data_IF_417855836568
#
_entry.id   IF_417855836568
#
_cell.length_a   1.000
_cell.length_b   1.000
_cell.length_c   1.000
_cell.angle_alpha   90.00
_cell.angle_beta   90.00
_cell.angle_gamma   90.00
#
_symmetry.space_group_name_H-M   'P 1'
#
loop_
_entity.id
_entity.type
_entity.pdbx_description
1 polymer ?
#
# COMPACT_ATOMS: atom_id res chain seq x y z
N UNK A 1 -13.35 -35.69 14.66
CA UNK A 1 -13.43 -37.06 15.66
C UNK A 1 -11.78 -37.94 15.38
N UNK A 2 -10.82 -38.42 16.31
CA UNK A 2 -10.03 -38.75 15.64
C UNK A 2 -9.72 -39.88 14.79
N UNK A 3 -10.79 -40.94 14.52
CA UNK A 3 -11.19 -41.90 13.65
C UNK A 3 -11.13 -41.03 12.28
N UNK A 4 -11.15 -39.53 11.96
CA UNK A 4 -11.81 -39.19 10.79
C UNK A 4 -10.29 -38.47 9.95
N UNK A 5 -9.57 -38.27 11.04
CA UNK A 5 -7.73 -37.54 10.96
C UNK A 5 -6.87 -39.19 10.22
N UNK A 6 -7.36 -40.21 10.05
CA UNK A 6 -6.92 -41.20 9.39
C UNK A 6 -7.47 -41.61 7.80
N UNK A 7 -8.29 -40.73 8.05
CA UNK A 7 -8.85 -41.15 6.27
C UNK A 7 -8.11 -40.14 5.52
N UNK A 8 -8.23 -39.91 4.04
CA UNK A 8 -7.72 -39.17 2.87
C UNK A 8 -8.74 -37.73 3.17
N UNK A 9 -8.85 -36.46 2.33
CA UNK A 9 -9.30 -35.21 2.29
C UNK A 9 -11.37 -35.39 2.03
N UNK A 10 -11.64 -36.72 1.35
CA UNK A 10 -12.53 -37.12 0.96
C UNK A 10 -13.24 -38.68 2.23
N UNK A 11 -12.49 -38.78 3.09
CA UNK A 11 -13.31 -39.19 4.41
C UNK A 11 -13.35 -40.86 3.63
N UNK A 12 -13.29 -40.91 2.42
CA UNK A 12 -13.22 -42.71 2.07
C UNK A 12 -12.51 -43.19 1.84
N UNK A 13 -11.02 -43.32 1.65
CA UNK A 13 -9.72 -44.37 1.85
C UNK A 13 -9.07 -43.61 3.32
N UNK A 14 -8.95 -44.59 3.61
CA UNK A 14 -8.11 -45.02 5.05
C UNK A 14 -6.49 -45.12 4.69
N UNK A 15 -5.81 -43.69 5.19
CA UNK A 15 -4.63 -43.25 4.82
C UNK A 15 -3.76 -43.49 5.87
N UNK A 16 -3.77 -43.83 7.06
CA UNK A 16 -3.44 -44.25 8.66
C UNK A 16 -2.90 -42.87 9.09
N UNK A 17 -1.70 -43.01 9.23
CA UNK A 17 -1.12 -41.74 10.22
C UNK A 17 -0.18 -40.97 9.06
N UNK A 18 -0.62 -41.18 7.73
CA UNK A 18 -0.19 -39.87 6.49
C UNK A 18 0.12 -38.85 6.51
N UNK A 19 -1.78 -38.12 6.81
CA UNK A 19 -1.91 -37.07 7.18
C UNK A 19 -0.73 -36.19 8.18
N UNK A 20 -0.81 -37.22 9.16
CA UNK A 20 0.10 -36.63 10.32
C UNK A 20 1.51 -36.44 10.15
N UNK A 21 2.41 -37.26 9.15
CA UNK A 21 3.55 -37.28 8.24
C UNK A 21 3.53 -36.24 7.38
N UNK A 22 2.54 -35.86 6.78
CA UNK A 22 2.08 -34.93 6.15
C UNK A 22 2.40 -33.22 6.19
N UNK A 23 2.03 -33.33 7.70
CA UNK A 23 1.96 -31.96 8.20
C UNK A 23 3.22 -31.63 9.08
N UNK A 24 3.91 -32.93 9.46
CA UNK A 24 5.40 -32.59 9.59
C UNK A 24 6.26 -32.27 8.45
N UNK A 25 6.11 -32.99 7.83
CA UNK A 25 6.95 -33.36 6.17
C UNK A 25 6.72 -31.63 5.20
N UNK A 26 5.65 -31.08 4.87
CA UNK A 26 5.64 -30.06 4.73
C UNK A 26 6.00 -28.53 4.83
N UNK A 27 6.79 -28.00 4.16
CA UNK A 27 7.58 -26.75 4.00
C UNK A 27 6.62 -25.99 4.43
N UNK A 28 5.29 -25.41 4.09
CA UNK A 28 4.50 -24.41 4.26
C UNK A 28 4.06 -24.52 5.45
N UNK A 29 3.41 -25.28 6.09
CA UNK A 29 2.84 -25.83 7.38
C UNK A 29 3.98 -25.84 8.48
N UNK A 30 5.46 -26.74 8.41
CA UNK A 30 6.59 -26.06 9.50
C UNK A 30 6.27 -24.67 9.54
N UNK A 31 6.68 -23.71 8.36
CA UNK A 31 6.81 -22.58 8.37
C UNK A 31 5.52 -21.70 8.78
N UNK A 32 4.75 -22.18 8.82
CA UNK A 32 3.61 -21.21 9.62
C UNK A 32 3.68 -22.10 10.94
N UNK A 33 4.36 -22.75 11.35
CA UNK A 33 4.33 -23.46 12.99
C UNK A 33 5.34 -22.44 13.43
N UNK A 34 6.75 -22.99 13.04
CA UNK A 34 7.58 -21.42 13.22
C UNK A 34 7.06 -20.06 13.24
N UNK A 35 6.51 -19.52 12.17
CA UNK A 35 5.92 -18.14 12.58
C UNK A 35 5.15 -18.04 13.86
N UNK A 36 4.60 -18.91 14.11
CA UNK A 36 3.38 -18.58 14.87
C UNK A 36 3.93 -19.20 16.10
N UNK A 37 4.52 -19.86 16.17
CA UNK A 37 5.46 -20.24 17.98
C UNK A 37 6.19 -18.98 17.93
N UNK A 38 7.20 -18.19 16.75
CA UNK A 38 7.79 -16.97 17.23
C UNK A 38 6.84 -15.72 17.96
N UNK A 39 5.39 -15.98 17.07
CA UNK A 39 4.33 -14.95 18.09
C UNK A 39 4.45 -15.07 19.20
N UNK A 40 3.84 -16.55 19.42
CA UNK A 40 3.45 -16.42 20.88
C UNK A 40 4.88 -16.40 22.00
N UNK A 41 5.85 -16.89 21.78
CA UNK A 41 7.04 -15.97 22.23
C UNK A 41 7.20 -14.57 22.39
N UNK A 42 7.11 -13.68 21.52
CA UNK A 42 7.94 -12.91 20.89
C UNK A 42 6.61 -11.62 21.56
N UNK A 43 5.12 -11.68 21.13
CA UNK A 43 4.41 -10.75 21.18
C UNK A 43 4.09 -11.08 23.10
N UNK A 44 4.08 -11.99 23.80
CA UNK A 44 3.65 -11.69 25.32
C UNK A 44 5.17 -11.37 26.00
N UNK A 45 5.97 -11.71 25.83
CA UNK A 45 7.71 -11.25 26.62
C UNK A 45 7.39 -9.72 25.88
N UNK A 46 7.43 -9.20 25.03
CA UNK A 46 7.48 -8.13 24.72
C UNK A 46 6.35 -6.70 25.15
N UNK A 47 4.94 -7.66 25.36
CA UNK A 47 4.17 -6.65 25.64
C UNK A 47 3.98 -7.14 27.75
N UNK A 48 4.11 -7.63 28.07
CA UNK A 48 4.74 -8.27 29.26
C UNK A 48 5.81 -7.39 29.94
N UNK A 49 6.58 -7.26 29.67
CA UNK A 49 7.96 -6.25 29.85
C UNK A 49 8.03 -4.58 29.78
N UNK A 50 7.54 -4.11 28.40
CA UNK A 50 6.64 -3.12 28.16
C UNK A 50 5.62 -2.71 29.38
N UNK A 51 4.87 -3.39 29.79
CA UNK A 51 4.00 -3.46 31.03
C UNK A 51 4.69 -3.14 32.21
N UNK A 52 5.88 -3.97 32.35
CA UNK A 52 6.04 -3.73 33.52
C UNK A 52 7.38 -2.54 33.91
N UNK A 53 7.54 -2.34 32.79
CA UNK A 53 8.63 -0.89 32.61
C UNK A 53 7.58 0.11 32.94
N UNK A 54 6.46 0.27 32.07
CA UNK A 54 5.64 1.52 32.51
C UNK A 54 4.31 1.20 33.74
N UNK A 55 4.52 0.24 34.27
CA UNK A 55 4.08 -0.24 35.62
C UNK A 55 4.75 0.71 36.86
N UNK A 56 6.18 0.22 36.80
CA UNK A 56 7.40 1.33 37.84
C UNK A 56 7.06 2.51 37.67
N UNK A 57 7.19 3.01 36.21
CA UNK A 57 7.68 4.10 36.32
C UNK A 57 6.38 5.03 36.59
N UNK A 58 5.08 4.67 36.28
CA UNK A 58 3.97 5.16 36.92
C UNK A 58 4.29 5.48 38.59
N UNK A 59 4.71 4.30 38.91
CA UNK A 59 4.50 4.59 40.33
C UNK A 59 5.15 5.65 40.86
N UNK A 60 5.58 6.36 40.87
CA UNK A 60 6.35 7.97 40.86
C UNK A 60 5.20 8.80 40.42
N UNK A 61 4.23 8.60 39.86
CA UNK A 61 3.17 9.68 38.78
C UNK A 61 2.01 9.93 39.97
N UNK A 62 2.15 11.41 40.72
CA UNK A 62 0.96 11.24 41.18
C UNK A 62 -0.80 10.94 41.30
N UNK A 63 -0.62 11.10 39.66
CA UNK A 63 -2.12 11.22 39.09
C UNK A 63 -2.21 9.68 37.93
N UNK A 64 -1.03 8.53 38.90
CA UNK A 64 -1.35 6.96 38.22
C UNK A 64 -2.02 6.56 37.93
N UNK A 65 -3.39 6.48 38.35
CA UNK A 65 -4.44 5.93 39.12
C UNK A 65 -5.35 5.84 37.44
N UNK A 66 -5.13 7.70 36.68
CA UNK A 66 -5.90 8.09 35.70
C UNK A 66 -4.73 8.00 34.46
N UNK A 67 -4.14 7.53 34.42
CA UNK A 67 -2.66 6.93 33.55
C UNK A 67 -2.81 5.50 33.23
N UNK A 68 -3.31 4.47 34.16
CA UNK A 68 -3.48 3.08 33.96
C UNK A 68 -4.79 2.96 33.20
N UNK A 69 -6.12 3.68 33.70
CA UNK A 69 -7.30 3.72 33.29
C UNK A 69 -7.29 4.50 31.55
N UNK A 70 -6.66 5.12 31.39
CA UNK A 70 -6.41 5.44 29.60
C UNK A 70 -5.51 4.27 29.39
N UNK A 71 -4.12 3.62 29.41
CA UNK A 71 -3.91 2.88 29.18
C UNK A 71 -4.79 1.76 28.80
N UNK A 72 -5.23 1.17 29.92
CA UNK A 72 -6.24 0.30 29.91
C UNK A 72 -7.42 0.18 29.17
N UNK A 73 -7.79 1.61 29.30
CA UNK A 73 -9.54 1.76 28.59
C UNK A 73 -9.46 1.40 26.95
N UNK A 74 -8.27 0.64 26.00
CA UNK A 74 -8.65 -0.05 24.51
C UNK A 74 -9.03 -1.22 25.08
N UNK A 75 -8.96 -1.74 25.91
CA UNK A 75 -9.07 -3.27 27.02
C UNK A 75 -10.77 -3.80 26.73
N UNK A 76 -11.53 -2.26 26.68
CA UNK A 76 -13.02 -2.18 26.86
C UNK A 76 -13.51 -2.52 25.16
N UNK A 77 -13.06 -2.74 24.39
CA UNK A 77 -12.92 -2.39 22.96
C UNK A 77 -13.37 -3.93 22.36
N UNK A 78 -14.05 -4.30 21.61
CA UNK A 78 -13.88 -5.95 21.02
C UNK A 78 -12.80 -5.76 20.25
N UNK A 79 -12.05 -6.84 19.87
CA UNK A 79 -11.63 -7.27 18.90
C UNK A 79 -12.34 -6.89 17.38
N UNK A 80 -13.21 -7.06 17.46
CA UNK A 80 -14.01 -7.38 15.96
C UNK A 80 -14.04 -5.63 15.80
N UNK A 81 -14.51 -4.97 16.73
CA UNK A 81 -14.51 -3.35 16.23
C UNK A 81 -13.06 -2.99 15.78
N UNK A 82 -12.06 -3.13 16.84
CA UNK A 82 -10.83 -3.10 16.68
C UNK A 82 -10.53 -3.23 15.37
N UNK A 83 -10.50 -4.88 14.83
CA UNK A 83 -10.15 -5.11 13.44
C UNK A 83 -10.96 -4.63 12.24
N UNK A 84 -12.40 -4.13 12.14
CA UNK A 84 -12.75 -3.02 11.54
C UNK A 84 -12.36 -1.98 11.35
N UNK A 85 -11.57 -1.14 12.56
CA UNK A 85 -11.21 0.31 12.59
C UNK A 85 -9.97 0.20 11.83
N UNK A 86 -9.39 -0.92 12.12
CA UNK A 86 -8.00 -1.20 11.47
C UNK A 86 -7.62 -0.85 10.21
N UNK A 87 -8.91 -2.20 9.55
CA UNK A 87 -9.24 -2.54 8.03
C UNK A 87 -9.79 -1.23 7.35
N UNK A 88 -10.64 -0.77 7.85
CA UNK A 88 -10.95 0.66 7.43
C UNK A 88 -9.79 1.91 7.83
N UNK A 89 -8.95 1.66 8.44
CA UNK A 89 -7.45 2.50 8.74
C UNK A 89 -6.53 2.46 7.37
N UNK A 90 -6.47 1.04 6.99
CA UNK A 90 -5.66 0.29 6.13
C UNK A 90 -6.44 0.37 4.92
N UNK A 91 -7.40 0.88 4.20
CA UNK A 91 -8.08 0.44 2.98
C UNK A 91 -7.25 1.11 2.07
N UNK A 92 -6.70 0.56 1.40
CA UNK A 92 -6.10 0.56 -0.03
C UNK A 92 -6.85 2.31 -0.23
N UNK A 93 -8.16 2.51 -0.45
CA UNK A 93 -8.71 3.53 -1.71
C UNK A 93 -8.15 4.86 0.06
N UNK A 94 -7.39 6.27 -1.13
CA UNK A 94 -6.98 7.00 -0.57
C UNK A 94 -8.35 7.56 0.24
N UNK A 95 -9.41 7.91 -0.59
CA UNK A 95 -10.62 8.90 -0.13
C UNK A 95 -11.61 8.42 1.25
N UNK A 96 -11.02 7.23 1.41
CA UNK A 96 -11.62 6.42 2.70
C UNK A 96 -10.57 5.82 3.39
N UNK A 97 -9.23 5.45 3.71
CA UNK A 97 -8.40 4.88 4.33
C UNK A 97 -7.72 5.89 4.93
N UNK A 98 -8.17 6.01 6.09
CA UNK A 98 -7.37 7.49 7.07
C UNK A 98 -5.69 6.88 7.06
N UNK A 99 -5.22 6.25 6.83
CA UNK A 99 -3.62 6.33 7.32
C UNK A 99 -2.79 6.95 5.59
N UNK A 100 -3.87 6.70 4.75
CA UNK A 100 -3.17 6.81 3.61
C UNK A 100 -3.36 8.33 3.05
N UNK A 101 -4.55 8.84 3.63
CA UNK A 101 -5.23 10.40 4.00
C UNK A 101 -3.97 11.05 4.65
N UNK A 102 -3.49 10.58 5.58
CA UNK A 102 -2.64 11.10 6.49
C UNK A 102 -1.28 11.10 6.05
N UNK A 103 -0.79 10.04 5.48
CA UNK A 103 0.73 10.05 4.31
C UNK A 103 0.78 11.69 3.21
N UNK A 104 -0.68 11.32 2.86
CA UNK A 104 -0.66 11.84 1.78
C UNK A 104 -1.22 13.43 1.88
N UNK A 105 -1.59 13.46 3.24
CA UNK A 105 -1.83 15.02 3.58
C UNK A 105 0.10 15.56 4.03
N UNK A 106 0.29 15.06 4.78
CA UNK A 106 2.09 15.35 5.20
C UNK A 106 2.67 14.98 3.96
N UNK A 107 2.36 14.45 2.91
CA UNK A 107 2.99 14.76 1.97
C UNK A 107 3.17 15.96 1.07
N UNK A 108 1.92 16.33 0.92
CA UNK A 108 1.24 17.08 0.12
C UNK A 108 1.76 18.34 1.08
N UNK A 109 1.68 18.80 2.50
CA UNK A 109 2.38 19.91 2.77
C UNK A 109 3.85 20.30 2.60
N UNK A 110 5.12 19.09 2.03
CA UNK A 110 5.93 19.27 1.81
C UNK A 110 6.13 19.32 -0.05
N UNK A 111 5.28 18.64 -0.57
CA UNK A 111 5.49 18.67 -1.77
C UNK A 111 3.75 19.08 -2.65
N UNK A 112 4.01 20.01 -3.79
CA UNK A 112 3.12 20.80 -4.09
C UNK A 112 2.22 19.33 -4.82
N UNK A 113 1.15 19.15 -4.82
CA UNK A 113 -0.30 18.46 -5.23
C UNK A 113 0.26 17.93 -6.68
N UNK A 114 0.54 17.52 -7.94
CA UNK A 114 0.42 16.95 -8.83
C UNK A 114 -1.14 17.21 -9.53
N UNK A 115 -1.52 18.07 -10.41
CA UNK A 115 -2.92 17.70 -11.17
C UNK A 115 -3.39 16.77 -11.73
N UNK A 116 -2.10 15.87 -12.14
CA UNK A 116 -2.28 14.71 -12.58
C UNK A 116 -1.41 13.32 -11.77
N UNK A 117 -1.84 12.81 -10.16
CA UNK A 117 -1.44 11.86 -9.30
C UNK A 117 -1.17 10.72 -10.31
N UNK A 118 0.13 9.99 -10.60
CA UNK A 118 0.62 9.04 -11.48
C UNK A 118 0.69 9.47 -12.49
N UNK A 119 0.62 10.22 -13.40
CA UNK A 119 0.80 10.44 -14.52
C UNK A 119 2.35 10.36 -14.90
N UNK A 120 2.77 9.39 -15.75
CA UNK A 120 4.31 9.69 -16.34
C UNK A 120 4.36 9.07 -17.57
N UNK A 121 5.48 10.01 -18.44
CA UNK A 121 5.38 9.53 -19.94
C UNK A 121 5.33 7.77 -20.32
N UNK A 122 4.81 7.80 -21.03
CA UNK A 122 4.85 6.48 -21.56
C UNK A 122 6.27 6.16 -22.33
N UNK A 123 6.94 6.74 -23.14
CA UNK A 123 8.00 7.01 -23.69
C UNK A 123 9.20 7.61 -22.91
N UNK A 124 10.37 7.01 -22.03
CA UNK A 124 10.97 7.66 -21.40
C UNK A 124 12.64 8.09 -21.89
N UNK A 125 12.37 7.52 -23.27
CA UNK A 125 13.49 8.09 -24.41
C UNK A 125 13.66 9.33 -24.68
N UNK A 126 12.58 9.52 -24.83
CA UNK A 126 12.31 11.35 -24.79
C UNK A 126 12.34 12.13 -24.01
N UNK A 127 11.68 11.91 -22.98
CA UNK A 127 11.44 12.40 -21.82
C UNK A 127 12.46 11.93 -20.44
N UNK A 128 13.18 12.72 -19.73
CA UNK A 128 13.71 12.41 -18.65
C UNK A 128 13.25 13.18 -17.75
N UNK A 129 13.14 13.10 -16.61
CA UNK A 129 12.73 12.98 -15.29
C UNK A 129 13.76 14.17 -14.44
N UNK A 130 13.26 15.74 -14.13
CA UNK A 130 14.36 15.84 -13.43
C UNK A 130 14.67 15.94 -11.92
N UNK A 131 15.40 16.62 -11.54
CA UNK A 131 15.19 16.74 -10.10
C UNK A 131 13.97 16.92 -8.92
N UNK A 132 13.81 18.21 -9.86
CA UNK A 132 12.40 19.08 -9.22
C UNK A 132 10.51 18.42 -9.09
N UNK A 133 10.98 16.94 -10.30
CA UNK A 133 9.83 15.88 -11.00
C UNK A 133 9.20 16.51 -12.09
N UNK A 134 9.89 17.43 -12.64
CA UNK A 134 9.63 17.79 -14.01
C UNK A 134 9.79 16.89 -14.87
N UNK A 135 9.17 16.79 -16.60
CA UNK A 135 10.03 16.58 -17.62
C UNK A 135 10.57 17.28 -18.38
N UNK A 136 11.70 17.12 -19.21
CA UNK A 136 12.34 17.48 -20.05
C UNK A 136 13.14 16.45 -21.31
N UNK A 137 12.75 17.20 -22.48
CA UNK A 137 13.52 16.58 -23.45
C UNK A 137 14.74 16.22 -23.44
N UNK A 138 15.04 14.60 -23.73
CA UNK A 138 16.56 14.47 -23.41
C UNK A 138 17.15 14.73 -24.65
N UNK A 139 16.72 15.04 -25.98
CA UNK A 139 17.52 16.05 -27.00
C UNK A 139 16.91 16.98 -27.63
N UNK A 140 17.81 18.31 -27.89
CA UNK A 140 17.20 19.44 -28.15
C UNK A 140 16.29 19.49 -29.95
N UNK A 141 15.72 19.66 -29.34
CA UNK A 141 14.50 19.93 -30.36
C UNK A 141 14.89 21.04 -31.26
N UNK A 142 14.22 21.31 -32.97
CA UNK A 142 14.72 22.01 -33.56
C UNK A 142 13.31 22.82 -33.92
N UNK A 143 13.19 24.04 -34.37
CA UNK A 143 11.78 24.73 -34.65
C UNK A 143 11.67 23.89 -36.27
N UNK A 144 10.44 23.50 -36.38
CA UNK A 144 9.96 22.96 -37.55
C UNK A 144 9.71 21.12 -37.50
N UNK A 145 10.20 20.75 -36.14
CA UNK A 145 9.96 19.34 -35.78
C UNK A 145 8.76 19.09 -35.35
N UNK A 146 8.29 18.20 -34.72
CA UNK A 146 6.84 17.63 -34.28
C UNK A 146 6.75 16.69 -33.62
N UNK A 147 6.51 16.68 -32.82
CA UNK A 147 7.13 15.62 -30.80
C UNK A 147 5.70 15.25 -30.92
N UNK A 148 5.30 14.14 -30.60
CA UNK A 148 4.44 13.42 -29.70
C UNK A 148 4.90 12.57 -28.61
N UNK A 149 4.03 13.22 -27.18
CA UNK A 149 4.05 12.58 -25.87
C UNK A 149 2.69 11.98 -25.41
N UNK A 150 2.93 10.49 -25.45
CA UNK A 150 2.14 9.66 -24.28
C UNK A 150 1.91 10.00 -23.39
N UNK A 151 0.93 10.34 -22.62
CA UNK A 151 1.26 9.87 -20.91
C UNK A 151 0.13 8.55 -20.40
N UNK A 152 0.87 8.03 -19.54
CA UNK A 152 0.20 6.99 -18.87
C UNK A 152 -0.27 6.91 -17.20
N UNK A 153 -1.35 6.30 -16.86
CA UNK A 153 -1.47 6.48 -15.53
C UNK A 153 -2.77 7.32 -14.82
N UNK A 154 -2.79 8.30 -15.88
CA UNK A 154 -3.84 9.40 -15.39
C UNK A 154 -5.02 8.28 -14.90
N UNK A 155 -6.26 8.88 -13.90
CA UNK A 155 -7.61 8.14 -14.03
C UNK A 155 -8.26 8.56 -15.06
N UNK A 156 -9.05 8.26 -15.85
CA UNK A 156 -10.09 8.76 -16.96
C UNK A 156 -11.09 9.87 -16.19
N UNK A 157 -11.00 9.42 -15.11
CA UNK A 157 -12.00 10.43 -14.05
C UNK A 157 -11.39 12.08 -13.87
N UNK A 158 -10.24 11.92 -13.86
CA UNK A 158 -9.64 12.79 -13.85
C UNK A 158 -9.06 13.96 -14.53
N UNK A 159 -9.33 13.67 -16.21
CA UNK A 159 -9.81 14.61 -17.51
C UNK A 159 -10.27 15.45 -17.08
N UNK A 160 -9.92 16.58 -17.78
CA UNK A 160 -10.45 17.98 -17.59
C UNK A 160 -11.86 17.58 -18.90
N UNK A 161 -12.80 18.07 -18.36
CA UNK A 161 -14.07 18.64 -19.28
C UNK A 161 -13.70 18.97 -20.63
N UNK A 162 -12.34 19.57 -21.03
CA UNK A 162 -12.20 20.38 -22.40
C UNK A 162 -11.29 18.60 -23.26
N UNK A 163 -10.99 17.95 -22.72
CA UNK A 163 -10.74 16.87 -23.00
C UNK A 163 -11.02 16.70 -24.43
N UNK A 164 -10.01 16.15 -25.52
CA UNK A 164 -10.89 15.75 -26.78
C UNK A 164 -9.83 14.61 -27.40
N UNK A 165 -10.61 13.97 -28.12
CA UNK A 165 -10.01 13.02 -28.90
C UNK A 165 -8.58 13.36 -29.93
N UNK A 166 -7.46 12.63 -29.22
CA UNK A 166 -6.20 12.59 -30.08
C UNK A 166 -6.36 13.35 -31.41
N UNK A 167 -5.60 14.02 -31.54
CA UNK A 167 -5.54 14.21 -32.71
C UNK A 167 -4.01 14.43 -33.68
N UNK A 168 -3.22 14.59 -34.34
CA UNK A 168 -2.08 14.46 -34.94
C UNK A 168 -1.62 15.82 -35.18
N UNK A 169 -0.75 16.20 -34.35
CA UNK A 169 -0.12 17.47 -34.60
C UNK A 169 -0.13 18.07 -35.65
N UNK A 170 -0.43 19.01 -36.25
CA UNK A 170 -0.56 19.78 -37.68
C UNK A 170 1.24 20.15 -37.54
N UNK A 171 1.52 20.21 -38.45
CA UNK A 171 2.74 20.67 -39.52
C UNK A 171 3.75 21.61 -38.71
N UNK A 172 4.62 21.49 -38.17
CA UNK A 172 5.28 22.78 -37.30
C UNK A 172 6.01 24.10 -38.76
N UNK A 173 5.21 25.18 -38.33
CA UNK A 173 5.53 26.25 -39.33
C UNK A 173 7.12 26.46 -38.79
N UNK A 174 7.64 27.41 -40.07
CA UNK A 174 8.74 27.98 -40.14
C UNK A 174 9.04 28.76 -38.30
N UNK A 175 9.89 28.15 -37.69
CA UNK A 175 10.00 28.71 -36.16
C UNK A 175 9.09 28.49 -35.07
N UNK A 176 8.29 27.45 -35.50
CA UNK A 176 7.21 26.57 -34.61
C UNK A 176 7.44 25.47 -34.22
N UNK A 177 6.90 25.17 -32.55
CA UNK A 177 7.04 23.42 -32.18
C UNK A 177 5.60 23.16 -32.50
N UNK A 178 5.39 22.09 -32.72
CA UNK A 178 4.14 21.27 -32.71
C UNK A 178 4.08 19.96 -32.17
N UNK A 179 3.01 19.96 -31.37
CA UNK A 179 2.79 18.65 -30.37
C UNK A 179 1.70 18.37 -29.87
N UNK A 180 1.25 17.03 -29.92
CA UNK A 180 -0.19 16.66 -28.96
C UNK A 180 0.64 15.76 -27.93
N UNK A 181 -0.02 15.77 -26.89
CA UNK A 181 0.26 15.21 -25.45
C UNK A 181 -1.22 14.41 -25.61
N UNK A 182 -1.54 13.09 -25.41
CA UNK A 182 -2.87 12.17 -25.01
C UNK A 182 -2.13 11.42 -24.16
N UNK A 183 -3.52 10.82 -23.68
CA UNK A 183 -3.67 9.73 -22.74
C UNK A 183 -3.81 8.58 -23.79
N UNK A 184 -2.53 7.75 -23.19
CA UNK A 184 -2.54 6.48 -23.85
C UNK A 184 -2.97 5.55 -22.86
N UNK A 185 -4.04 4.44 -23.23
CA UNK A 185 -4.72 3.10 -22.74
C UNK A 185 -3.97 1.81 -23.04
N UNK A 186 -2.97 1.65 -23.43
CA UNK A 186 -2.32 0.58 -23.93
C UNK A 186 -1.66 0.20 -22.89
#
# INVERSE_FOLDING_TARGET
SIGRSLFDASGTRFVGLGNYVDMFTDRATLTAIRNNAIWVAVAPTLVTGLGLIFAVLTERVRWATAFKLLIFMPMAISFLAAGIIFRLVYEQDPQRGVANAILVAVHDTFAESSKYPGARPRDTRLLVKQADGSYATGTALRTGSTVQFGLVGVAPTKLPEEARPAAAPPSAGNGQLAGTVWLDFA
#
